data_IF_230446066330
#
_entry.id   IF_230446066330
#
_cell.length_a   1.000
_cell.length_b   1.000
_cell.length_c   1.000
_cell.angle_alpha   90.00
_cell.angle_beta   90.00
_cell.angle_gamma   90.00
#
_symmetry.space_group_name_H-M   'P 1'
#
loop_
_entity.id
_entity.type
_entity.pdbx_description
1 polymer ?
#
# COMPACT_ATOMS: atom_id res chain seq x y z
N UNK A 1 -2.77 -15.70 13.56
CA UNK A 1 -2.68 -15.45 14.85
C UNK A 1 -2.13 -14.08 14.44
N UNK A 2 -2.52 -12.56 14.96
CA UNK A 2 -1.94 -11.25 14.46
C UNK A 2 -0.37 -11.14 14.88
N UNK A 3 0.29 -10.55 13.90
CA UNK A 3 2.00 -10.17 14.45
C UNK A 3 2.13 -9.39 14.57
N UNK A 4 2.47 -8.97 15.67
CA UNK A 4 2.54 -7.99 16.58
C UNK A 4 4.36 -7.02 16.28
N UNK A 5 4.90 -6.24 15.82
CA UNK A 5 5.97 -5.80 15.89
C UNK A 5 6.28 -4.73 17.32
N UNK A 6 7.58 -5.23 17.39
CA UNK A 6 8.66 -4.01 18.46
C UNK A 6 9.00 -2.78 17.23
N UNK A 7 9.14 -1.65 17.92
CA UNK A 7 9.60 -0.40 17.30
C UNK A 7 10.98 -1.43 16.17
N UNK A 8 11.56 -2.11 16.87
CA UNK A 8 12.43 -2.08 16.36
C UNK A 8 12.64 -3.52 15.24
N UNK A 9 11.88 -4.05 15.49
CA UNK A 9 11.84 -5.07 14.66
C UNK A 9 10.72 -4.55 13.08
N UNK A 10 9.67 -3.41 13.53
CA UNK A 10 8.93 -2.58 12.35
C UNK A 10 10.25 -1.72 11.42
N UNK A 11 11.03 -1.21 11.71
CA UNK A 11 12.07 -0.83 11.16
C UNK A 11 13.21 -1.85 10.85
N UNK A 12 13.39 -2.66 10.77
CA UNK A 12 14.10 -3.62 10.15
C UNK A 12 13.62 -4.40 8.96
N UNK A 13 12.46 -4.20 9.13
CA UNK A 13 11.63 -4.50 7.62
C UNK A 13 11.33 -3.67 6.80
N UNK A 14 11.64 -2.34 7.49
CA UNK A 14 10.77 -1.44 6.70
C UNK A 14 11.50 -1.00 5.18
N UNK A 15 12.42 -1.05 5.00
CA UNK A 15 13.58 -1.08 3.79
C UNK A 15 12.74 -1.80 2.54
N UNK A 16 12.46 -3.13 3.03
CA UNK A 16 11.66 -4.24 1.81
C UNK A 16 10.34 -3.09 1.79
N UNK A 17 9.78 -3.13 3.33
CA UNK A 17 8.27 -2.58 3.32
C UNK A 17 7.96 -1.51 2.00
N UNK A 18 9.63 -0.44 2.03
CA UNK A 18 9.38 0.44 1.20
C UNK A 18 9.20 0.38 -0.17
N UNK A 19 10.29 -0.61 -0.42
CA UNK A 19 10.48 -1.23 -1.82
C UNK A 19 9.05 -1.79 -2.60
N UNK A 20 8.16 -2.24 -1.39
CA UNK A 20 7.18 -2.77 -1.97
C UNK A 20 5.84 -2.26 -1.95
N UNK A 21 5.85 -0.80 -1.32
CA UNK A 21 5.06 0.33 -1.69
C UNK A 21 4.87 1.17 -2.35
N UNK A 22 6.93 1.27 -2.96
CA UNK A 22 6.82 2.11 -4.21
C UNK A 22 6.71 1.43 -5.31
N UNK A 23 6.67 -0.21 -5.05
CA UNK A 23 6.18 -0.92 -6.34
C UNK A 23 4.37 -0.94 -6.38
N UNK A 24 3.56 -0.83 -5.43
CA UNK A 24 2.63 -0.83 -5.06
C UNK A 24 1.64 0.50 -5.58
N UNK A 25 2.56 1.90 -5.71
CA UNK A 25 2.12 3.26 -6.15
C UNK A 25 2.20 3.30 -7.69
N UNK A 26 3.58 2.89 -8.15
CA UNK A 26 4.13 2.67 -9.30
C UNK A 26 2.54 1.92 -10.55
N UNK A 27 2.68 0.57 -9.64
CA UNK A 27 1.43 -0.07 -10.27
C UNK A 27 -0.07 0.23 -10.47
N UNK A 28 -0.44 0.72 -9.05
CA UNK A 28 -1.19 1.72 -9.41
C UNK A 28 -1.25 2.81 -10.24
N UNK A 29 -0.89 3.37 -10.31
CA UNK A 29 -0.70 4.80 -11.53
C UNK A 29 -0.60 3.97 -12.85
N UNK A 30 -0.49 2.51 -13.33
CA UNK A 30 -0.02 2.22 -14.42
C UNK A 30 -1.75 1.77 -14.79
N UNK A 31 -2.44 0.87 -14.15
CA UNK A 31 -3.59 0.39 -13.80
C UNK A 31 -4.78 1.99 -14.06
N UNK A 32 -4.25 2.68 -13.20
CA UNK A 32 -5.17 4.31 -13.34
C UNK A 32 -4.94 4.65 -14.97
N UNK A 33 -4.02 4.58 -15.29
CA UNK A 33 -3.27 4.66 -16.94
C UNK A 33 -4.37 4.19 -18.18
N UNK A 34 -3.93 2.50 -17.59
CA UNK A 34 -4.68 1.66 -18.76
C UNK A 34 -6.09 1.87 -18.91
N UNK A 35 -6.79 2.17 -17.62
CA UNK A 35 -8.38 2.50 -17.73
C UNK A 35 -8.39 3.83 -18.63
N UNK A 36 -7.70 4.56 -18.25
CA UNK A 36 -8.19 5.84 -19.15
C UNK A 36 -7.98 5.68 -20.35
N UNK A 37 -6.98 4.65 -20.81
CA UNK A 37 -6.56 4.99 -22.18
C UNK A 37 -7.41 3.80 -22.91
N UNK A 38 -8.30 2.68 -21.94
CA UNK A 38 -9.55 2.06 -22.29
C UNK A 38 -10.43 3.07 -22.84
N UNK A 39 -10.69 4.00 -21.66
CA UNK A 39 -12.28 4.85 -21.95
C UNK A 39 -11.88 5.65 -23.35
N UNK A 40 -10.70 5.83 -23.59
CA UNK A 40 -10.26 6.77 -24.77
C UNK A 40 -11.04 6.22 -26.17
N UNK A 41 -10.49 5.05 -26.21
CA UNK A 41 -10.46 3.99 -26.85
C UNK A 41 -12.14 3.60 -27.65
N UNK A 42 -12.65 3.53 -26.78
CA UNK A 42 -13.86 3.12 -26.42
C UNK A 42 -14.48 4.50 -27.36
N UNK A 43 -14.10 5.80 -26.89
CA UNK A 43 -14.60 7.33 -27.60
C UNK A 43 -14.68 7.32 -28.60
N UNK A 44 -13.46 6.73 -29.00
CA UNK A 44 -12.81 7.19 -30.28
C UNK A 44 -13.18 5.95 -31.23
N UNK A 45 -14.19 4.87 -31.15
CA UNK A 45 -14.26 3.88 -31.96
C UNK A 45 -13.16 3.01 -32.19
N UNK A 46 -12.41 2.96 -31.33
CA UNK A 46 -11.14 1.78 -32.07
C UNK A 46 -11.98 0.18 -31.98
N UNK A 47 -10.75 0.03 -33.27
CA UNK A 47 -11.18 -1.52 -33.39
C UNK A 47 -11.27 -2.21 -32.19
N UNK A 48 -11.81 -3.36 -32.50
CA UNK A 48 -12.66 -3.99 -30.82
C UNK A 48 -11.25 -5.35 -30.51
N UNK A 49 -10.41 -5.97 -31.69
CA UNK A 49 -9.19 -6.53 -31.32
C UNK A 49 -8.38 -5.48 -30.40
N UNK A 50 -8.31 -3.92 -30.62
CA UNK A 50 -7.14 -3.58 -30.02
C UNK A 50 -7.64 -3.04 -28.64
N UNK A 51 -9.11 -2.94 -28.61
CA UNK A 51 -9.94 -3.12 -27.00
C UNK A 51 -9.69 -4.33 -26.31
N UNK A 52 -9.75 -5.38 -26.88
CA UNK A 52 -9.51 -6.38 -26.02
C UNK A 52 -8.11 -6.64 -26.18
N UNK A 53 -7.00 -6.33 -27.21
CA UNK A 53 -5.67 -6.37 -26.34
C UNK A 53 -5.55 -5.54 -25.28
N UNK A 54 -5.90 -3.57 -25.09
CA UNK A 54 -5.74 -3.50 -24.01
C UNK A 54 -6.01 -4.15 -22.81
N UNK A 55 -7.48 -4.61 -23.09
CA UNK A 55 -7.79 -4.88 -21.85
C UNK A 55 -7.47 -5.88 -21.24
N UNK A 56 -6.98 -6.88 -21.82
CA UNK A 56 -6.05 -7.87 -21.35
C UNK A 56 -4.67 -7.23 -20.68
N UNK A 57 -4.34 -6.46 -20.83
CA UNK A 57 -3.00 -5.77 -20.21
C UNK A 57 -3.76 -4.95 -19.11
N UNK A 58 -4.75 -4.27 -19.19
CA UNK A 58 -5.26 -3.72 -17.86
C UNK A 58 -5.47 -4.91 -16.61
N UNK A 59 -5.77 -6.49 -17.62
CA UNK A 59 -6.00 -7.46 -16.06
C UNK A 59 -5.16 -7.88 -15.78
N UNK A 60 -3.71 -8.10 -16.24
CA UNK A 60 -2.32 -8.90 -16.23
C UNK A 60 -1.62 -7.29 -15.06
N UNK A 61 -1.78 -5.66 -15.35
CA UNK A 61 -1.44 -4.69 -14.22
C UNK A 61 -2.37 -5.08 -13.30
N UNK A 62 -3.80 -5.33 -12.96
CA UNK A 62 -4.56 -5.32 -11.86
C UNK A 62 -4.00 -6.12 -10.69
N UNK A 63 -3.92 -7.81 -11.67
CA UNK A 63 -3.39 -8.88 -11.01
C UNK A 63 -2.56 -8.63 -10.33
N UNK A 64 -1.05 -8.01 -10.91
CA UNK A 64 0.25 -7.46 -10.66
C UNK A 64 0.02 -6.86 -9.38
N UNK A 65 -0.94 -6.02 -9.51
CA UNK A 65 -0.82 -4.95 -8.19
C UNK A 65 -1.53 -5.59 -6.96
N UNK A 66 -2.50 -6.47 -6.94
CA UNK A 66 -3.22 -7.15 -6.02
C UNK A 66 -2.15 -8.46 -5.70
N UNK A 67 -1.32 -9.00 -6.23
CA UNK A 67 0.19 -9.60 -5.85
C UNK A 67 0.79 -8.93 -4.98
N UNK A 68 1.35 -7.48 -5.27
CA UNK A 68 2.07 -6.75 -4.87
C UNK A 68 1.49 -6.55 -3.17
N UNK A 69 0.29 -6.05 -3.50
CA UNK A 69 -0.54 -5.95 -1.98
C UNK A 69 -0.61 -7.12 -1.40
N UNK A 70 -0.96 -8.10 -1.48
CA UNK A 70 -0.81 -9.49 -0.92
C UNK A 70 0.92 -9.98 -0.33
N UNK A 71 1.58 -9.34 -0.81
CA UNK A 71 2.91 -9.56 -0.38
C UNK A 71 3.10 -8.72 0.82
N UNK A 72 2.79 -7.80 0.88
CA UNK A 72 3.27 -6.57 1.46
C UNK A 72 2.14 -7.27 3.15
N UNK A 73 0.86 -7.04 3.00
CA UNK A 73 -0.03 -7.26 3.62
C UNK A 73 0.45 -8.71 4.70
N UNK A 74 1.22 -9.63 3.58
CA UNK A 74 1.64 -11.48 4.67
C UNK A 74 2.84 -10.95 5.31
N UNK A 75 3.43 -9.40 5.38
CA UNK A 75 4.45 -8.98 6.26
C UNK A 75 3.74 -8.82 7.35
N UNK A 76 2.50 -8.60 7.56
CA UNK A 76 1.94 -8.13 8.74
C UNK A 76 1.35 -6.83 8.93
N UNK A 77 1.98 -5.96 7.58
CA UNK A 77 1.51 -5.21 7.39
C UNK A 77 0.33 -4.38 6.93
N UNK A 78 -0.08 -3.46 7.16
CA UNK A 78 -1.49 -3.09 6.82
C UNK A 78 -1.56 -1.44 6.30
N UNK A 79 -1.92 -1.66 4.77
CA UNK A 79 -2.42 -0.66 4.42
C UNK A 79 -3.28 0.56 4.15
N UNK A 80 -3.49 1.86 5.20
CA UNK A 80 -3.99 2.33 5.14
C UNK A 80 -4.28 3.32 4.49
N UNK A 81 -3.51 4.24 3.29
CA UNK A 81 -3.83 4.41 2.06
C UNK A 81 -2.97 4.86 1.45
N UNK A 82 -2.82 4.27 -0.01
CA UNK A 82 -1.63 4.23 -1.06
C UNK A 82 -2.01 5.57 -1.36
N UNK A 83 -2.63 6.26 -1.41
CA UNK A 83 -2.77 7.41 -1.96
C UNK A 83 -1.86 9.02 -1.10
N UNK A 84 -2.05 8.75 0.48
CA UNK A 84 -1.41 9.42 1.25
C UNK A 84 -0.36 9.27 1.72
N UNK A 85 -0.08 7.35 1.37
CA UNK A 85 1.17 6.60 1.84
C UNK A 85 1.50 6.44 3.06
N UNK A 86 0.16 5.96 3.58
CA UNK A 86 0.32 5.34 4.91
C UNK A 86 0.29 4.17 5.11
N UNK A 87 0.88 3.82 6.26
CA UNK A 87 0.74 2.04 6.42
C UNK A 87 1.00 1.85 8.00
N UNK A 88 0.67 0.69 8.67
CA UNK A 88 0.71 0.99 10.06
C UNK A 88 1.11 -0.59 10.05
N UNK A 89 1.83 -1.03 11.74
CA UNK A 89 2.54 -1.78 11.82
C UNK A 89 1.62 -2.35 13.16
N UNK A 90 1.11 -3.65 13.31
CA UNK A 90 0.34 -4.01 14.98
C UNK A 90 1.23 -3.90 16.00
N UNK A 91 1.26 -3.59 16.73
CA UNK A 91 1.89 -3.48 17.95
C UNK A 91 1.47 -3.31 19.17
N UNK A 92 1.92 -3.63 20.69
CA UNK A 92 1.97 -3.64 21.28
C UNK A 92 2.59 -2.63 22.68
N UNK A 93 1.24 -1.81 23.42
CA UNK A 93 2.32 -0.94 23.74
C UNK A 93 1.69 -0.76 25.40
N UNK A 94 1.74 -0.76 26.41
CA UNK A 94 1.46 -1.27 27.70
C UNK A 94 0.41 -2.10 27.62
N UNK A 95 0.39 -3.50 26.99
CA UNK A 95 -0.47 -4.11 27.05
C UNK A 95 -1.78 -4.18 26.48
N UNK A 96 -1.79 -2.75 25.34
CA UNK A 96 -2.59 -2.44 24.70
C UNK A 96 -2.49 -2.94 22.79
N UNK A 97 -3.33 -3.13 22.06
CA UNK A 97 -2.63 -2.97 20.94
C UNK A 97 -3.04 -1.85 20.15
N UNK A 98 -1.61 -1.06 19.24
CA UNK A 98 -1.86 0.22 18.67
C UNK A 98 -1.48 -0.03 17.49
N UNK A 99 -1.12 0.60 16.66
CA UNK A 99 -0.71 0.89 15.46
C UNK A 99 0.84 2.00 15.71
N UNK A 100 2.03 1.06 14.93
CA UNK A 100 3.17 1.74 14.64
C UNK A 100 2.82 2.35 13.26
N UNK A 101 2.99 3.52 13.23
CA UNK A 101 2.56 4.65 11.89
C UNK A 101 3.64 4.72 11.11
N UNK A 102 3.26 4.86 10.08
CA UNK A 102 4.65 4.98 8.77
C UNK A 102 3.82 5.88 7.95
N UNK A 103 4.58 7.13 7.59
CA UNK A 103 4.23 7.67 6.49
C UNK A 103 4.99 7.66 5.14
N UNK A 104 4.87 7.99 3.90
CA UNK A 104 5.81 7.95 2.57
C UNK A 104 7.05 9.30 3.32
N UNK A 105 7.88 9.29 2.66
CA UNK A 105 9.07 10.46 2.74
C UNK A 105 9.92 10.00 4.40
N UNK A 106 9.47 9.36 5.77
CA UNK A 106 10.05 9.15 6.99
C UNK A 106 10.53 7.68 6.75
N UNK A 107 11.63 8.04 7.32
CA UNK A 107 13.04 7.74 7.26
C UNK A 107 13.27 6.12 8.01
N UNK A 108 12.85 6.22 9.08
CA UNK A 108 12.31 5.25 10.13
C UNK A 108 10.55 5.28 11.01
N UNK A 109 10.50 4.45 11.54
CA UNK A 109 8.77 4.48 12.43
C UNK A 109 9.22 5.32 13.29
N UNK A 110 8.85 6.20 13.49
CA UNK A 110 8.99 7.35 15.40
C UNK A 110 7.69 7.40 15.67
N UNK A 111 6.67 6.90 15.36
CA UNK A 111 5.13 7.28 15.74
C UNK A 111 4.32 5.96 15.82
N UNK A 112 3.26 6.02 16.80
CA UNK A 112 2.35 5.40 17.41
C UNK A 112 0.97 6.04 17.40
N UNK A 113 0.13 5.38 17.17
CA UNK A 113 -1.54 6.09 17.55
C UNK A 113 -2.19 4.72 17.81
N UNK A 114 -3.48 5.04 18.77
CA UNK A 114 -4.53 4.28 19.07
C UNK A 114 -4.80 3.39 18.31
N UNK A 115 -5.81 2.31 18.27
CA UNK A 115 -6.33 1.74 16.97
C UNK A 115 -8.32 2.20 16.90
N UNK A 116 -7.94 3.11 17.80
CA UNK A 116 -9.05 3.91 17.13
C UNK A 116 -9.01 5.49 16.77
N UNK A 117 -7.81 5.90 16.40
CA UNK A 117 -7.32 7.09 16.02
C UNK A 117 -6.64 6.88 14.85
N UNK A 118 -6.73 7.77 13.94
CA UNK A 118 -5.85 7.43 12.53
C UNK A 118 -4.53 8.34 12.84
N UNK A 119 -4.06 9.13 11.33
CA UNK A 119 -2.66 9.56 11.55
C UNK A 119 -2.92 10.99 12.36
N UNK A 120 -4.04 11.30 12.21
CA UNK A 120 -3.89 12.79 13.17
C UNK A 120 -3.65 12.87 14.37
N UNK A 121 -3.90 11.24 15.10
CA UNK A 121 -3.48 11.09 16.58
C UNK A 121 -2.18 10.66 16.73
N UNK A 122 -1.54 10.43 15.85
CA UNK A 122 -0.06 10.25 16.37
C UNK A 122 0.70 10.54 16.79
N UNK A 123 1.54 10.11 17.64
CA UNK A 123 2.17 10.59 19.16
C UNK A 123 3.82 9.88 18.79
N UNK A 124 4.70 10.27 19.03
CA UNK A 124 5.95 9.94 18.94
C UNK A 124 6.30 8.99 20.18
N UNK A 125 6.78 7.73 19.38
CA UNK A 125 7.60 6.45 20.01
C UNK A 125 8.56 7.03 21.25
N UNK A 126 9.09 7.88 20.92
CA UNK A 126 10.52 8.51 22.11
C UNK A 126 9.85 10.00 22.78
#
# INVERSE_FOLDING_TARGET
MPVYFTPQEANRILPEVKKLFSSITLQKNKVIKLQEELQRMVSDGAKFAAFISKKQELNRAVFKLYETIAELENKGVMIKSVDEGLLDFPSLRFDEEVWLCWKDGENEIKFWHRKDEGFMGRKPLA
#
